data_IF_461313445188
#
_entry.id   IF_461313445188
#
_cell.length_a   1.000
_cell.length_b   1.000
_cell.length_c   1.000
_cell.angle_alpha   90.00
_cell.angle_beta   90.00
_cell.angle_gamma   90.00
#
_symmetry.space_group_name_H-M   'P 1'
#
loop_
_entity.id
_entity.type
_entity.pdbx_description
1 polymer ?
#
# COMPACT_ATOMS: atom_id res chain seq x y z
N UNK A 1 1.57 -23.51 24.65
CA UNK A 1 1.49 -23.41 23.46
C UNK A 1 0.62 -24.32 22.27
N UNK A 2 0.07 -25.66 22.50
CA UNK A 2 -0.55 -26.59 21.70
C UNK A 2 -1.84 -25.87 21.23
N UNK A 3 -2.84 -24.66 21.99
CA UNK A 3 -4.14 -24.19 21.50
C UNK A 3 -3.40 -23.09 20.24
N UNK A 4 -2.48 -22.10 20.52
CA UNK A 4 -1.55 -21.76 19.34
C UNK A 4 -0.58 -22.27 18.54
N UNK A 5 -0.53 -23.50 18.46
CA UNK A 5 -0.49 -24.18 17.68
C UNK A 5 -1.02 -24.32 16.35
N UNK A 6 -2.33 -24.87 17.23
CA UNK A 6 -3.86 -25.46 16.67
C UNK A 6 -4.57 -24.38 15.61
N UNK A 7 -4.51 -23.30 16.34
CA UNK A 7 -5.60 -22.20 15.65
C UNK A 7 -4.25 -21.66 14.38
N UNK A 8 -3.01 -21.51 14.80
CA UNK A 8 -2.06 -21.53 13.44
C UNK A 8 -2.55 -22.59 12.13
N UNK A 9 -2.34 -23.63 12.76
CA UNK A 9 -2.55 -25.13 11.44
C UNK A 9 -4.01 -24.90 10.90
N UNK A 10 -5.29 -24.37 11.73
CA UNK A 10 -5.90 -24.18 11.04
C UNK A 10 -6.54 -23.07 10.27
N UNK A 11 -6.32 -21.68 10.57
CA UNK A 11 -5.67 -20.74 9.70
C UNK A 11 -4.95 -20.62 8.66
N UNK A 12 -3.98 -21.70 8.64
CA UNK A 12 -3.32 -22.26 7.19
C UNK A 12 -4.28 -22.85 6.42
N UNK A 13 -4.56 -23.86 7.11
CA UNK A 13 -5.51 -24.93 6.57
C UNK A 13 -6.70 -24.21 6.11
N UNK A 14 -7.49 -23.25 6.36
CA UNK A 14 -8.75 -21.84 5.66
C UNK A 14 -8.38 -21.42 4.83
N UNK A 15 -6.66 -20.86 4.83
CA UNK A 15 -6.38 -20.26 3.96
C UNK A 15 -6.08 -20.73 2.58
N UNK A 16 -5.31 -21.95 2.35
CA UNK A 16 -5.46 -22.78 1.48
C UNK A 16 -6.45 -23.47 0.85
N UNK A 17 -7.69 -23.49 1.41
CA UNK A 17 -8.96 -24.05 1.20
C UNK A 17 -9.79 -22.88 0.20
N UNK A 18 -9.24 -21.76 0.49
CA UNK A 18 -9.59 -20.41 -0.13
C UNK A 18 -9.00 -20.13 -1.83
N UNK A 19 -7.59 -20.28 -1.37
CA UNK A 19 -6.92 -20.43 -2.56
C UNK A 19 -7.32 -21.69 -3.46
N UNK A 20 -7.31 -22.48 -3.16
CA UNK A 20 -7.62 -23.74 -4.12
C UNK A 20 -8.87 -23.69 -4.55
N UNK A 21 -9.87 -22.93 -3.99
CA UNK A 21 -11.24 -23.37 -3.89
C UNK A 21 -11.55 -21.90 -5.21
N UNK A 22 -11.07 -21.18 -4.82
CA UNK A 22 -11.29 -19.68 -5.99
C UNK A 22 -9.65 -18.82 -6.47
N UNK A 23 -9.58 -20.04 -7.33
CA UNK A 23 -7.80 -19.57 -8.23
C UNK A 23 -8.29 -18.23 -8.32
N UNK A 24 -7.44 -17.00 -9.01
CA UNK A 24 -7.21 -16.37 -9.82
C UNK A 24 -7.33 -17.31 -11.18
N UNK A 25 -7.58 -17.28 -12.06
CA UNK A 25 -7.80 -17.66 -13.55
C UNK A 25 -6.25 -17.31 -14.10
N UNK A 26 -5.41 -18.20 -14.57
CA UNK A 26 -4.29 -18.02 -14.38
C UNK A 26 -3.85 -16.69 -16.10
N UNK A 27 -4.75 -16.99 -16.98
CA UNK A 27 -4.52 -15.67 -17.93
C UNK A 27 -4.99 -14.51 -17.87
N UNK A 28 -5.89 -14.29 -16.36
CA UNK A 28 -6.57 -12.93 -15.90
C UNK A 28 -5.13 -12.56 -14.99
N UNK A 29 -4.43 -13.25 -14.23
CA UNK A 29 -3.37 -13.33 -13.50
C UNK A 29 -1.88 -12.43 -14.20
N UNK A 30 -1.73 -13.73 -15.45
CA UNK A 30 -0.80 -12.85 -16.41
C UNK A 30 -1.70 -11.88 -17.21
N UNK A 31 -2.23 -11.20 -17.45
CA UNK A 31 -2.93 -9.81 -17.71
C UNK A 31 -2.54 -8.80 -16.97
N UNK A 32 -2.97 -8.98 -15.33
CA UNK A 32 -2.74 -8.09 -14.83
C UNK A 32 -1.24 -7.93 -14.58
N UNK A 33 -0.50 -8.49 -14.17
CA UNK A 33 0.93 -8.97 -13.78
C UNK A 33 1.51 -8.01 -14.66
N UNK A 34 1.42 -8.17 -16.24
CA UNK A 34 1.93 -7.29 -17.54
C UNK A 34 1.78 -6.05 -17.25
N UNK A 35 0.33 -5.56 -16.97
CA UNK A 35 -0.30 -3.97 -16.98
C UNK A 35 0.61 -3.54 -15.66
N UNK A 36 1.49 -4.42 -14.74
CA UNK A 36 2.36 -3.31 -13.31
C UNK A 36 3.52 -3.68 -13.48
N UNK A 37 3.88 -2.68 -14.13
CA UNK A 37 5.35 -2.16 -13.92
C UNK A 37 6.23 -2.60 -12.58
N UNK A 38 5.56 -2.04 -11.94
CA UNK A 38 5.95 -2.22 -10.13
C UNK A 38 6.17 -3.52 -9.83
N UNK A 39 5.71 -4.31 -10.67
CA UNK A 39 6.11 -6.38 -10.11
C UNK A 39 7.26 -6.55 -10.82
N UNK A 40 8.16 -6.21 -11.72
CA UNK A 40 9.07 -6.36 -12.44
C UNK A 40 10.31 -6.95 -11.44
N UNK A 41 10.87 -7.91 -11.82
CA UNK A 41 11.95 -8.58 -11.24
C UNK A 41 11.47 -9.24 -9.76
N UNK A 42 10.12 -9.61 -9.50
CA UNK A 42 9.67 -10.68 -8.59
C UNK A 42 9.98 -11.94 -9.65
N UNK A 43 10.43 -13.28 -8.35
CA UNK A 43 10.58 -14.09 -8.74
C UNK A 43 9.19 -14.96 -8.90
N UNK A 44 9.14 -16.36 -9.67
CA UNK A 44 8.12 -17.26 -10.20
C UNK A 44 7.54 -17.39 -8.69
N UNK A 45 8.51 -17.68 -7.57
CA UNK A 45 7.95 -18.26 -6.29
C UNK A 45 7.14 -16.77 -5.75
N UNK A 46 7.66 -15.63 -5.53
CA UNK A 46 6.93 -14.47 -4.79
C UNK A 46 5.84 -14.54 -6.06
N UNK A 47 5.96 -14.18 -7.56
CA UNK A 47 4.39 -14.18 -8.11
C UNK A 47 3.27 -14.97 -8.03
N UNK A 48 3.58 -16.26 -7.26
CA UNK A 48 2.78 -17.61 -7.38
C UNK A 48 2.13 -17.49 -5.75
N UNK A 49 3.41 -16.90 -4.95
CA UNK A 49 2.86 -16.06 -3.32
C UNK A 49 2.08 -14.98 -3.63
N UNK A 50 2.26 -14.03 -4.59
CA UNK A 50 1.33 -12.84 -4.84
C UNK A 50 -0.09 -13.55 -4.87
N UNK A 51 -0.30 -14.19 -6.23
CA UNK A 51 -1.59 -15.09 -6.66
C UNK A 51 -2.59 -14.83 -5.21
N UNK A 52 -1.66 -15.66 -4.58
CA UNK A 52 -2.36 -16.33 -3.16
C UNK A 52 -2.86 -15.24 -2.24
N UNK A 53 -2.26 -14.51 -2.07
CA UNK A 53 -2.26 -13.04 -1.19
C UNK A 53 -3.62 -12.71 -2.00
N UNK A 54 -3.53 -12.09 -2.80
CA UNK A 54 -4.77 -11.58 -3.89
C UNK A 54 -5.94 -12.05 -4.08
N UNK A 55 -5.69 -13.60 -4.10
CA UNK A 55 -6.89 -14.39 -4.05
C UNK A 55 -7.51 -14.31 -2.46
N UNK A 56 -6.80 -14.25 -1.48
CA UNK A 56 -7.31 -14.19 -0.55
C UNK A 56 -7.83 -12.82 -0.08
N UNK A 57 -7.23 -11.81 -0.40
CA UNK A 57 -7.54 -10.55 -0.85
C UNK A 57 -9.10 -10.43 -1.19
N UNK A 58 -9.12 -10.83 -2.56
CA UNK A 58 -10.54 -10.29 -3.06
C UNK A 58 -11.92 -11.70 -2.81
N UNK A 59 -11.23 -12.66 -1.71
CA UNK A 59 -12.63 -13.68 -0.99
C UNK A 59 -12.66 -12.55 0.13
N UNK A 60 -11.75 -12.04 0.68
CA UNK A 60 -12.03 -11.63 2.37
C UNK A 60 -12.73 -9.96 1.79
N UNK A 61 -12.18 -9.19 0.84
CA UNK A 61 -12.48 -7.79 0.62
C UNK A 61 -13.31 -7.38 -0.80
N UNK A 62 -14.32 -6.81 -0.24
CA UNK A 62 -15.02 -6.59 -1.01
C UNK A 62 -14.90 -5.13 -2.03
N UNK A 63 -15.13 -5.17 -3.22
CA UNK A 63 -14.71 -4.01 -4.12
C UNK A 63 -15.70 -3.31 -4.73
N UNK A 64 -16.53 -2.15 -4.14
CA UNK A 64 -17.58 -1.69 -5.03
C UNK A 64 -17.55 -0.30 -5.35
N UNK A 65 -17.86 -0.35 -6.78
CA UNK A 65 -17.95 1.26 -7.25
C UNK A 65 -19.23 2.06 -7.19
N UNK A 66 -18.73 3.37 -6.47
CA UNK A 66 -19.54 4.52 -6.23
C UNK A 66 -20.30 5.40 -7.05
N UNK A 67 -20.32 5.60 -6.90
CA UNK A 67 -22.13 6.71 -7.77
C UNK A 67 -22.35 5.95 -9.67
N UNK A 68 -22.43 4.50 -9.17
CA UNK A 68 -23.00 3.75 -9.63
C UNK A 68 -21.47 2.96 -11.01
N UNK A 69 -20.56 3.44 -10.99
CA UNK A 69 -19.42 3.28 -11.36
C UNK A 69 -19.41 1.78 -11.07
N UNK A 70 -19.39 0.84 -12.77
CA UNK A 70 -19.01 -0.70 -12.57
C UNK A 70 -17.69 -1.16 -12.78
N UNK A 71 -17.71 -1.85 -11.58
CA UNK A 71 -16.32 -2.01 -11.40
C UNK A 71 -16.31 -3.49 -11.97
N UNK A 72 -15.13 -4.29 -12.72
CA UNK A 72 -15.05 -5.25 -13.50
C UNK A 72 -14.26 -6.31 -12.53
N UNK A 73 -13.78 -6.97 -12.98
CA UNK A 73 -12.75 -7.82 -12.65
C UNK A 73 -11.30 -7.70 -12.26
N UNK A 74 -10.82 -7.12 -13.14
CA UNK A 74 -9.74 -6.81 -13.93
C UNK A 74 -9.18 -5.46 -13.14
N UNK A 75 -9.89 -4.52 -12.77
CA UNK A 75 -9.92 -3.42 -12.10
C UNK A 75 -9.65 -3.95 -10.36
N UNK A 76 -10.96 -5.05 -10.04
CA UNK A 76 -10.76 -6.18 -8.52
C UNK A 76 -9.18 -6.38 -8.25
N UNK A 77 -8.91 -7.12 -9.44
CA UNK A 77 -7.58 -7.86 -9.44
C UNK A 77 -5.97 -6.90 -9.40
N UNK A 78 -6.65 -5.72 -10.26
CA UNK A 78 -5.17 -4.52 -10.31
C UNK A 78 -5.18 -4.25 -8.97
N UNK A 79 -6.16 -3.71 -8.42
CA UNK A 79 -6.43 -3.03 -6.77
C UNK A 79 -5.39 -4.19 -6.02
N UNK A 80 -6.30 -5.17 -6.28
CA UNK A 80 -5.72 -6.59 -5.48
C UNK A 80 -4.33 -6.16 -5.22
N UNK A 81 -3.78 -6.83 -6.25
CA UNK A 81 -2.68 -7.60 -6.70
C UNK A 81 -1.39 -6.17 -5.98
N UNK A 82 -1.55 -5.13 -6.13
CA UNK A 82 -1.12 -3.96 -5.27
C UNK A 82 -1.14 -3.92 -4.04
N UNK A 83 -1.97 -3.93 -3.51
CA UNK A 83 -2.32 -3.53 -1.96
C UNK A 83 -1.98 -5.16 -1.48
N UNK A 84 -1.86 -6.32 -2.00
CA UNK A 84 -1.23 -7.73 -1.41
C UNK A 84 0.36 -7.57 -1.74
N UNK A 85 1.15 -6.47 -2.38
CA UNK A 85 2.21 -6.19 -2.46
C UNK A 85 2.86 -6.16 -1.29
N UNK A 86 2.02 -4.94 -0.66
CA UNK A 86 3.45 -4.32 0.37
C UNK A 86 3.06 -5.58 1.92
N UNK A 87 1.85 -6.22 1.75
CA UNK A 87 2.17 -7.78 2.96
C UNK A 87 2.63 -8.91 2.09
N UNK A 88 3.57 -8.93 0.87
CA UNK A 88 3.89 -10.02 0.30
C UNK A 88 5.21 -10.88 1.12
N UNK A 89 5.65 -10.21 2.70
CA UNK A 89 6.62 -10.93 3.32
C UNK A 89 5.78 -10.58 4.76
N UNK A 90 4.54 -9.93 5.11
CA UNK A 90 3.78 -9.69 6.30
C UNK A 90 3.10 -10.91 6.69
N UNK A 91 2.11 -10.66 7.72
CA UNK A 91 1.22 -11.78 7.82
C UNK A 91 -0.07 -10.47 7.34
N UNK A 92 -1.00 -11.95 6.38
CA UNK A 92 -2.32 -11.39 6.07
C UNK A 92 -3.52 -10.71 7.14
N UNK A 93 -2.72 -11.33 8.15
CA UNK A 93 -3.68 -10.92 9.52
C UNK A 93 -3.25 -8.97 9.86
N UNK A 94 -2.59 -8.53 9.24
CA UNK A 94 -2.38 -7.24 9.42
C UNK A 94 -3.73 -6.45 8.26
N UNK A 95 -4.45 -7.08 7.15
CA UNK A 95 -5.10 -6.82 6.52
C UNK A 95 -6.50 -6.71 7.13
N UNK A 96 -7.01 -7.47 8.25
CA UNK A 96 -8.74 -8.18 9.09
C UNK A 96 -9.25 -7.33 9.04
N UNK A 97 -8.88 -5.75 9.52
CA UNK A 97 -9.43 -5.18 10.41
C UNK A 97 -10.96 -4.05 9.60
N UNK A 98 -10.70 -4.51 8.02
CA UNK A 98 -11.23 -3.44 7.43
C UNK A 98 -11.87 -4.33 5.94
N UNK A 99 -12.80 -3.87 5.39
CA UNK A 99 -13.48 -4.81 4.38
C UNK A 99 -13.69 -4.25 3.08
N UNK A 100 -13.60 -3.27 2.67
CA UNK A 100 -14.46 -2.79 1.90
C UNK A 100 -13.75 -1.57 1.03
N UNK A 101 -13.32 -1.88 -0.55
CA UNK A 101 -12.69 -0.33 -1.42
C UNK A 101 -13.74 -0.22 -2.01
N UNK A 102 -14.12 1.48 -1.98
CA UNK A 102 -14.93 2.34 -2.66
C UNK A 102 -13.93 2.72 -4.11
N UNK A 103 -14.44 2.18 -5.07
CA UNK A 103 -13.86 2.44 -6.44
C UNK A 103 -14.89 3.65 -7.02
N UNK A 104 -14.28 5.42 -7.13
CA UNK A 104 -14.77 6.30 -8.15
C UNK A 104 -14.57 6.17 -9.39
N UNK A 105 -15.13 6.67 -10.50
CA UNK A 105 -14.28 6.99 -11.50
C UNK A 105 -12.92 7.26 -11.39
N UNK A 106 -13.14 8.65 -10.85
CA UNK A 106 -11.77 9.70 -11.27
C UNK A 106 -12.11 10.14 -9.78
N UNK A 107 -10.88 11.25 -9.72
CA UNK A 107 -10.56 11.90 -8.19
C UNK A 107 -11.62 12.43 -7.78
N UNK A 108 -11.93 12.33 -6.60
CA UNK A 108 -13.35 12.45 -5.98
C UNK A 108 -13.07 14.19 -4.91
N UNK A 109 -13.49 14.91 -5.59
CA UNK A 109 -13.65 16.25 -4.53
C UNK A 109 -14.73 15.82 -3.90
N UNK A 110 -14.09 15.58 -3.03
CA UNK A 110 -14.78 15.74 -1.41
C UNK A 110 -15.70 17.42 -1.55
N UNK A 111 -16.73 17.78 -1.47
CA UNK A 111 -17.66 18.99 -1.28
C UNK A 111 -17.49 19.14 0.31
N UNK A 112 -15.95 19.40 0.85
CA UNK A 112 -15.67 20.40 2.04
C UNK A 112 -15.53 21.26 1.08
N UNK A 113 -15.66 22.50 1.68
CA UNK A 113 -15.15 24.16 1.32
C UNK A 113 -14.08 24.07 1.81
N UNK A 114 -13.09 23.95 1.86
CA UNK A 114 -11.31 24.34 1.83
C UNK A 114 -10.88 24.15 0.46
N UNK A 115 -10.41 25.04 -0.43
CA UNK A 115 -9.93 25.13 -1.79
C UNK A 115 -8.09 24.91 -1.28
N UNK A 116 -7.94 23.32 -1.65
CA UNK A 116 -6.34 23.30 -1.96
C UNK A 116 -5.98 23.13 -2.88
N UNK A 117 -4.80 24.34 -3.12
CA UNK A 117 -4.05 24.11 -4.72
C UNK A 117 -3.21 22.72 -5.16
N UNK A 118 -3.34 22.05 -4.48
CA UNK A 118 -2.18 20.72 -5.29
C UNK A 118 -3.44 19.78 -5.83
N UNK A 119 -4.53 20.22 -6.53
CA UNK A 119 -5.59 18.58 -7.20
C UNK A 119 -5.40 17.22 -6.30
N UNK A 120 -5.29 16.96 -5.94
CA UNK A 120 -5.35 15.35 -4.88
C UNK A 120 -6.30 15.83 -3.67
N UNK A 121 -7.10 15.28 -3.68
CA UNK A 121 -8.50 15.12 -2.20
C UNK A 121 -8.04 13.86 -1.95
N UNK A 122 -7.17 13.69 -0.61
CA UNK A 122 -7.60 12.61 0.05
C UNK A 122 -8.54 12.91 0.86
N UNK A 123 -9.74 11.87 0.79
CA UNK A 123 -11.02 11.89 2.02
C UNK A 123 -10.17 11.04 2.90
N UNK A 124 -9.94 11.66 4.16
CA UNK A 124 -9.46 11.13 5.38
C UNK A 124 -10.96 11.33 6.04
N UNK A 125 -11.69 10.37 5.66
CA UNK A 125 -13.11 10.26 6.51
C UNK A 125 -13.26 10.24 8.13
N UNK A 126 -13.43 10.99 9.04
CA UNK A 126 -13.94 10.48 9.80
C UNK A 126 -15.14 10.06 9.79
N UNK A 127 -15.90 8.44 10.17
CA UNK A 127 -16.46 7.69 10.01
C UNK A 127 -17.85 8.39 10.19
N UNK A 128 -18.62 8.25 8.75
CA UNK A 128 -19.88 9.27 8.34
C UNK A 128 -20.69 7.76 9.59
N UNK A 129 -21.94 8.94 9.98
CA UNK A 129 -22.68 8.37 10.53
C UNK A 129 -23.49 7.45 9.91
N UNK A 130 -23.66 5.94 10.69
CA UNK A 130 -24.87 5.18 10.89
C UNK A 130 -24.72 4.05 10.35
N UNK A 131 -23.18 3.47 10.98
CA UNK A 131 -23.05 1.81 11.03
C UNK A 131 -21.70 1.94 11.73
N UNK A 132 -21.18 1.02 12.54
CA UNK A 132 -19.74 0.83 13.04
C UNK A 132 -18.98 -0.18 12.05
N UNK A 133 -18.37 0.92 11.24
CA UNK A 133 -17.52 0.40 10.61
C UNK A 133 -16.01 0.61 11.65
N UNK A 134 -15.43 0.14 12.27
CA UNK A 134 -14.28 -0.20 12.44
C UNK A 134 -13.14 0.59 12.44
N UNK A 135 -12.78 0.59 11.10
CA UNK A 135 -11.63 1.57 10.21
C UNK A 135 -12.57 2.28 8.74
N UNK A 136 -13.90 2.38 8.58
CA UNK A 136 -13.94 2.95 7.30
C UNK A 136 -13.49 2.21 6.10
N UNK A 137 -14.36 2.62 4.85
CA UNK A 137 -14.22 1.73 3.96
C UNK A 137 -12.69 2.47 2.65
N UNK A 138 -11.93 1.79 2.31
CA UNK A 138 -10.44 2.48 1.17
C UNK A 138 -11.19 2.84 -0.06
N UNK A 139 -10.71 4.38 0.02
CA UNK A 139 -11.46 5.09 -1.29
C UNK A 139 -10.35 5.05 -2.29
N UNK A 140 -10.57 4.72 -3.28
CA UNK A 140 -9.79 4.59 -4.56
C UNK A 140 -10.20 5.21 -5.94
N UNK A 141 -9.34 6.39 -6.43
CA UNK A 141 -10.31 6.89 -7.71
C UNK A 141 -9.31 5.91 -8.71
N UNK A 142 -10.47 5.36 -9.87
CA UNK A 142 -9.81 4.59 -10.58
C UNK A 142 -8.73 5.35 -11.71
N UNK A 143 -9.00 6.07 -12.17
CA UNK A 143 -7.99 7.17 -13.16
C UNK A 143 -6.60 7.27 -12.49
N UNK A 144 -6.50 6.99 -11.19
CA UNK A 144 -5.17 7.29 -10.18
C UNK A 144 -4.56 5.84 -10.16
N UNK A 145 -5.69 4.88 -10.16
CA UNK A 145 -5.24 3.37 -9.89
C UNK A 145 -5.02 2.94 -11.64
N UNK A 146 -5.42 3.78 -12.96
CA UNK A 146 -4.90 3.25 -14.09
C UNK A 146 -3.93 4.04 -14.50
N UNK A 147 -3.78 5.09 -14.02
CA UNK A 147 -2.03 5.92 -14.25
C UNK A 147 -1.02 5.03 -13.33
N UNK A 148 -1.30 4.09 -12.42
CA UNK A 148 -0.25 3.11 -12.14
C UNK A 148 0.32 2.06 -12.65
N UNK A 149 -0.38 1.85 -13.89
CA UNK A 149 -0.36 0.70 -14.69
C UNK A 149 0.92 1.13 -15.94
N UNK A 150 0.86 2.09 -16.03
CA UNK A 150 1.60 3.27 -17.35
C UNK A 150 2.55 3.57 -17.09
N UNK A 151 3.69 3.56 -17.68
CA UNK A 151 5.29 4.34 -17.19
C UNK A 151 4.84 5.60 -16.91
N UNK A 152 5.06 5.97 -15.52
CA UNK A 152 5.57 7.47 -15.17
C UNK A 152 6.52 8.22 -14.44
N UNK A 153 7.03 9.09 -15.02
CA UNK A 153 8.16 9.75 -14.57
C UNK A 153 7.87 9.97 -13.26
N UNK A 154 7.05 10.49 -12.23
CA UNK A 154 6.10 10.53 -11.26
C UNK A 154 6.14 8.72 -10.42
N UNK A 155 7.22 9.00 -9.35
CA UNK A 155 7.33 7.40 -7.75
C UNK A 155 5.62 7.52 -7.28
N UNK A 156 4.54 8.11 -8.01
CA UNK A 156 3.28 8.04 -7.42
C UNK A 156 2.51 6.43 -7.34
N UNK A 157 1.75 5.87 -6.36
CA UNK A 157 1.23 4.75 -6.39
C UNK A 157 0.02 5.23 -5.24
N UNK A 158 -1.28 5.44 -5.53
CA UNK A 158 -2.82 5.66 -5.04
C UNK A 158 -2.91 4.38 -4.27
N UNK A 159 -2.58 3.43 -5.30
CA UNK A 159 -2.96 1.80 -3.86
C UNK A 159 -1.75 1.93 -3.00
N UNK A 160 -0.45 1.96 -3.26
CA UNK A 160 0.01 2.05 -2.17
C UNK A 160 -0.15 2.67 -1.27
N UNK A 161 -0.03 3.91 -1.26
CA UNK A 161 -0.18 4.65 -0.54
C UNK A 161 -1.71 4.51 0.35
N UNK A 162 -2.84 3.95 0.14
CA UNK A 162 -3.53 3.84 1.17
C UNK A 162 -3.21 2.77 1.89
N UNK A 163 -2.91 1.91 1.21
CA UNK A 163 -2.68 0.75 1.88
C UNK A 163 -1.30 0.46 2.98
N UNK A 164 -0.43 1.62 2.73
CA UNK A 164 0.60 1.86 3.86
C UNK A 164 -0.09 2.63 5.08
N UNK A 165 -1.53 3.41 4.64
CA UNK A 165 -1.96 4.27 5.84
C UNK A 165 -3.11 3.27 6.80
N UNK A 166 -3.32 2.00 5.84
CA UNK A 166 -4.25 0.85 6.94
C UNK A 166 -3.16 -0.03 7.59
N UNK A 167 -1.53 -0.11 7.17
CA UNK A 167 -0.65 -0.92 8.02
C UNK A 167 -0.27 0.29 9.31
N UNK A 168 -0.07 1.33 8.78
CA UNK A 168 0.02 2.73 9.85
C UNK A 168 -0.77 2.70 11.09
N UNK A 169 -2.15 2.47 10.75
CA UNK A 169 -3.21 2.40 11.80
C UNK A 169 -2.81 0.79 12.30
N UNK A 170 -1.87 -0.36 12.06
CA UNK A 170 -2.10 -1.14 12.68
C UNK A 170 -2.12 -0.71 14.47
N UNK A 171 -1.56 -0.19 15.03
CA UNK A 171 -1.51 0.18 16.38
C UNK A 171 -1.83 1.28 16.70
N UNK A 172 -2.87 2.26 15.79
CA UNK A 172 -3.68 3.07 16.30
C UNK A 172 -3.75 4.12 15.23
N UNK A 173 -4.06 5.30 15.40
CA UNK A 173 -4.01 6.51 14.54
C UNK A 173 -2.87 6.96 13.78
N UNK A 174 -2.92 6.90 12.31
CA UNK A 174 -1.77 6.93 11.59
C UNK A 174 -0.68 8.20 11.79
N UNK A 175 0.47 7.74 12.12
CA UNK A 175 1.17 8.91 12.39
C UNK A 175 3.47 8.09 12.05
N UNK A 176 3.21 7.59 11.24
CA UNK A 176 4.20 7.14 10.44
C UNK A 176 5.11 5.96 10.62
N UNK A 177 4.89 5.56 12.03
CA UNK A 177 4.77 4.20 12.61
C UNK A 177 4.33 3.08 12.95
N UNK A 178 3.66 2.39 11.56
CA UNK A 178 3.18 0.83 11.96
C UNK A 178 3.72 -0.10 12.72
N UNK A 179 3.03 -1.14 13.26
CA UNK A 179 3.56 -2.17 14.27
C UNK A 179 4.81 -2.76 13.56
N UNK A 180 6.00 -2.53 14.27
CA UNK A 180 7.25 -2.92 13.77
C UNK A 180 7.34 -4.52 14.49
N UNK A 181 8.48 -5.34 13.63
CA UNK A 181 8.64 -6.62 13.79
C UNK A 181 9.57 -6.27 15.16
N UNK A 182 9.25 -7.52 15.62
CA UNK A 182 10.03 -7.74 16.88
C UNK A 182 11.84 -7.46 17.00
N UNK A 183 12.27 -7.31 16.12
CA UNK A 183 13.51 -7.99 15.36
C UNK A 183 13.93 -6.17 15.48
N UNK A 184 12.96 -5.29 15.23
CA UNK A 184 13.58 -3.70 14.39
C UNK A 184 13.08 -2.94 15.97
N UNK A 185 14.16 -2.09 15.76
CA UNK A 185 14.24 -0.96 16.83
C UNK A 185 13.42 0.30 17.10
N UNK A 186 11.87 0.37 17.57
CA UNK A 186 11.11 1.60 17.45
C UNK A 186 11.87 3.15 17.64
N UNK A 187 13.19 3.00 18.59
CA UNK A 187 14.11 4.37 18.58
C UNK A 187 14.72 4.41 17.23
N UNK A 188 15.49 3.60 16.80
CA UNK A 188 16.37 3.79 15.42
C UNK A 188 15.14 4.29 14.02
N UNK A 189 13.44 3.68 14.05
CA UNK A 189 12.74 4.01 13.10
C UNK A 189 12.34 5.42 13.39
N UNK A 190 12.07 5.32 14.43
CA UNK A 190 11.74 7.12 14.95
C UNK A 190 12.24 8.00 14.56
N UNK A 191 13.83 7.71 15.06
CA UNK A 191 14.94 8.39 14.94
C UNK A 191 15.49 8.83 13.33
N UNK A 192 15.60 7.66 12.47
CA UNK A 192 15.16 7.83 10.66
C UNK A 192 14.60 8.67 10.67
N UNK A 193 13.17 8.62 10.55
CA UNK A 193 12.04 8.85 9.89
C UNK A 193 11.88 10.56 10.55
N UNK A 194 11.84 10.42 11.61
CA UNK A 194 11.66 12.24 12.52
C UNK A 194 13.04 13.21 11.81
N UNK A 195 14.28 12.77 11.43
CA UNK A 195 15.40 13.16 11.40
C UNK A 195 15.18 13.69 9.56
N UNK A 196 14.76 12.08 8.82
CA UNK A 196 14.49 12.93 7.32
C UNK A 196 13.47 13.93 7.07
N UNK A 197 12.67 13.73 7.78
CA UNK A 197 11.44 14.39 7.72
C UNK A 197 11.15 16.13 8.37
N UNK A 198 12.71 16.45 9.27
CA UNK A 198 12.66 17.17 9.31
C UNK A 198 13.58 18.10 8.68
N UNK A 199 14.41 17.15 8.27
CA UNK A 199 15.52 17.65 7.07
C UNK A 199 14.94 17.99 5.66
N UNK A 200 13.99 17.43 5.45
CA UNK A 200 13.15 17.53 4.34
C UNK A 200 12.42 19.02 4.05
N UNK A 201 11.22 19.45 5.57
CA UNK A 201 10.88 20.32 6.12
C UNK A 201 11.50 21.61 5.44
N UNK A 202 13.18 21.88 5.95
CA UNK A 202 13.68 22.89 6.19
C UNK A 202 14.63 23.29 4.69
N UNK A 203 14.46 22.11 3.90
CA UNK A 203 14.76 22.34 2.76
C UNK A 203 13.87 22.63 1.36
N UNK A 204 12.77 21.96 1.73
CA UNK A 204 11.37 22.68 1.48
C UNK A 204 11.41 24.26 1.46
N UNK A 205 11.49 24.28 2.55
CA UNK A 205 11.27 25.67 3.20
C UNK A 205 12.37 26.99 2.80
N UNK A 206 13.80 26.28 2.47
CA UNK A 206 14.86 27.29 1.73
C UNK A 206 14.71 27.01 0.31
N UNK A 207 13.53 26.46 -0.38
CA UNK A 207 13.31 26.53 -1.65
C UNK A 207 13.91 25.65 -3.07
N UNK A 208 15.33 24.35 -1.72
CA UNK A 208 15.88 23.79 -1.98
C UNK A 208 14.55 22.57 -2.89
N UNK A 209 15.24 21.49 -4.42
CA UNK A 209 14.43 20.51 -4.30
C UNK A 209 14.90 19.27 -3.24
N UNK A 210 13.00 18.72 -3.22
CA UNK A 210 13.49 17.46 -2.30
C UNK A 210 13.33 16.14 -3.12
N UNK A 211 13.53 15.10 -2.80
CA UNK A 211 13.42 14.09 -3.61
C UNK A 211 12.24 12.97 -3.59
N UNK A 212 10.98 13.72 -2.49
CA UNK A 212 9.91 13.34 -2.66
C UNK A 212 8.58 14.04 -3.38
N UNK A 213 7.82 13.51 -2.86
CA UNK A 213 6.42 14.52 -3.65
C UNK A 213 6.57 15.43 -2.30
N UNK A 214 6.42 17.06 -2.42
CA UNK A 214 5.81 17.46 -1.35
C UNK A 214 4.79 17.27 -0.18
N UNK A 215 3.83 16.53 -1.03
CA UNK A 215 2.76 16.06 0.03
C UNK A 215 3.41 15.27 1.16
N UNK A 216 4.64 14.46 0.88
CA UNK A 216 5.26 14.11 2.12
C UNK A 216 5.57 14.92 3.52
N UNK A 217 5.63 16.61 3.33
CA UNK A 217 5.68 17.17 4.35
C UNK A 217 4.96 17.69 5.13
N UNK A 218 3.14 17.43 4.24
CA UNK A 218 2.15 17.55 5.56
C UNK A 218 1.69 16.89 6.91
N UNK A 219 2.40 15.83 7.01
CA UNK A 219 2.47 14.81 8.16
C UNK A 219 3.48 13.76 8.27
N UNK A 220 3.81 13.27 9.33
CA UNK A 220 4.57 11.65 9.44
C UNK A 220 4.20 10.71 8.90
N UNK A 221 2.67 10.46 9.11
CA UNK A 221 1.62 9.94 8.52
C UNK A 221 2.01 9.68 6.38
N UNK A 222 1.60 10.76 5.89
CA UNK A 222 1.81 11.27 5.08
C UNK A 222 3.46 10.94 4.14
N UNK A 223 4.61 11.28 5.65
CA UNK A 223 5.73 11.07 4.77
C UNK A 223 6.14 9.37 4.56
N UNK A 224 5.56 8.50 5.74
CA UNK A 224 5.61 6.95 5.54
C UNK A 224 4.74 6.43 4.33
N UNK A 225 3.99 7.09 4.05
CA UNK A 225 2.89 6.38 2.72
C UNK A 225 3.50 7.28 1.46
N UNK A 226 4.05 8.11 1.30
CA UNK A 226 5.01 8.95 0.20
C UNK A 226 6.19 7.80 -0.05
N UNK A 227 6.59 7.52 1.04
CA UNK A 227 7.94 6.97 1.22
C UNK A 227 8.11 5.33 0.71
N UNK A 228 6.65 5.01 0.81
CA UNK A 228 6.75 3.58 0.57
C UNK A 228 5.62 3.26 -0.98
N UNK A 229 5.25 4.45 -0.96
CA UNK A 229 5.00 4.40 -3.01
C UNK A 229 6.68 4.75 -3.85
N UNK A 230 7.66 5.44 -3.11
CA UNK A 230 8.58 5.61 -3.65
C UNK A 230 9.37 4.05 -3.52
N UNK A 231 9.59 3.61 -2.29
CA UNK A 231 10.14 2.06 -2.45
C UNK A 231 9.68 1.22 -3.19
N UNK A 232 8.50 0.56 -3.55
CA UNK A 232 7.71 0.02 -4.56
C UNK A 232 7.92 0.72 -5.80
N UNK A 233 7.66 1.79 -6.41
CA UNK A 233 8.00 2.26 -7.77
C UNK A 233 8.83 2.97 -8.13
N UNK A 234 10.10 3.36 -7.21
CA UNK A 234 11.09 3.54 -7.66
C UNK A 234 12.33 3.72 -6.42
N UNK A 235 12.43 2.16 -6.29
CA UNK A 235 13.21 2.22 -5.05
C UNK A 235 14.92 2.65 -5.20
N UNK A 236 15.54 2.58 -6.27
CA UNK A 236 16.77 2.87 -6.37
C UNK A 236 16.93 4.76 -6.40
N UNK A 237 15.77 5.23 -6.46
CA UNK A 237 15.68 6.85 -6.17
C UNK A 237 15.64 7.03 -4.62
N UNK A 238 14.88 5.84 -4.08
CA UNK A 238 15.03 6.08 -2.52
C UNK A 238 16.03 5.97 -1.93
N UNK A 239 16.80 4.69 -2.20
CA UNK A 239 18.11 4.27 -1.92
C UNK A 239 18.84 4.73 -2.39
N UNK A 240 18.99 5.92 -3.28
CA UNK A 240 20.16 6.83 -3.09
C UNK A 240 19.94 8.23 -2.43
N UNK A 241 18.86 8.48 -2.82
CA UNK A 241 18.86 9.94 -1.83
C UNK A 241 18.32 9.82 -0.74
N UNK A 242 17.16 8.66 0.35
CA UNK A 242 16.77 8.70 1.77
C UNK A 242 17.82 7.31 1.91
N UNK A 243 19.09 6.84 1.94
CA UNK A 243 19.47 5.27 2.40
C UNK A 243 18.30 4.65 3.60
N UNK A 244 18.76 5.70 4.69
CA UNK A 244 18.24 5.09 5.36
C UNK A 244 16.61 4.78 5.93
N UNK A 245 16.19 5.67 4.82
CA UNK A 245 14.85 5.69 5.03
C UNK A 245 14.24 4.12 3.99
N UNK A 246 14.99 3.98 2.99
CA UNK A 246 14.97 2.60 2.58
C UNK A 246 15.22 1.75 2.78
N UNK A 247 16.39 1.70 3.74
CA UNK A 247 16.53 0.64 4.84
C UNK A 247 16.09 -0.02 5.74
N UNK A 248 15.23 1.26 6.64
CA UNK A 248 14.10 0.71 7.29
C UNK A 248 12.44 0.49 6.90
N UNK A 249 12.33 0.98 5.64
CA UNK A 249 10.90 0.24 4.68
C UNK A 249 11.68 -1.41 4.25
N UNK A 250 12.76 -1.51 3.79
CA UNK A 250 13.50 -2.76 3.61
C UNK A 250 12.98 -3.88 4.72
N UNK A 251 13.62 -3.47 6.09
CA UNK A 251 13.17 -4.23 7.26
C UNK A 251 11.57 -4.73 7.48
N UNK A 252 11.04 -3.20 7.59
CA UNK A 252 9.71 -3.77 7.59
C UNK A 252 8.85 -4.14 6.67
N UNK A 253 9.00 -4.05 5.28
CA UNK A 253 8.24 -4.96 4.34
C UNK A 253 9.31 -6.16 4.22
N UNK A 254 10.05 -6.45 4.67
CA UNK A 254 11.32 -7.34 4.55
C UNK A 254 11.27 -7.75 3.23
N UNK A 255 11.20 -7.12 1.76
CA UNK A 255 11.27 -6.76 0.75
C UNK A 255 12.37 -6.00 0.39
N UNK A 256 13.13 -5.93 -0.99
CA UNK A 256 13.94 -5.60 -1.54
C UNK A 256 13.91 -4.94 -2.72
N UNK A 257 13.13 -4.08 -2.93
CA UNK A 257 12.49 -3.92 -4.77
C UNK A 257 13.90 -3.29 -5.71
N UNK A 258 14.78 -2.30 -4.65
CA UNK A 258 16.12 -2.11 -5.25
C UNK A 258 17.10 -3.14 -6.24
N UNK A 259 17.07 -4.34 -5.34
CA UNK A 259 17.78 -4.93 -6.02
C UNK A 259 17.24 -5.88 -7.04
N UNK A 260 15.75 -5.52 -7.06
CA UNK A 260 14.81 -6.57 -8.43
C UNK A 260 15.65 -5.84 -9.87
N UNK A 261 15.37 -5.13 -9.44
CA UNK A 261 15.53 -3.81 -11.14
C UNK A 261 17.35 -4.26 -11.28
N UNK A 262 18.26 -4.58 -10.47
CA UNK A 262 19.88 -4.26 -10.64
C UNK A 262 20.20 -6.64 -11.86
N UNK A 263 19.28 -7.01 -11.86
CA UNK A 263 18.98 -8.45 -12.85
C UNK A 263 18.78 -8.05 -14.35
N UNK A 264 19.06 -7.05 -14.80
CA UNK A 264 19.55 -6.88 -16.67
C UNK A 264 20.80 -6.60 -16.82
#
# INVERSE_FOLDING_TARGET
MLIISLARTLKAYWRRRIINRHPIPLAHWEAAVACLPLLQGLSLAELSHLRDLSTLFLHHKSIYGAQGFKVNEKMRLVVAIQASLLILCLDWDDYRHWRTVLLYPGAFVAKREERDESGIVHAVQHPLIGESWDRGPVILSWDDVAHTMAPSESPSNVVIHEFAHLLDMGNGAANGMPPLHRTMNRRTWTSVFFQAYKNLNERWAAGEPIPLDSYALESPAEFFAVASEVFFVSPQKLQTALPQIYHQLQLYYRQDPASRTLLF
#
